data_IF_986343239107
#
_entry.id   IF_986343239107
#
_cell.length_a   1.000
_cell.length_b   1.000
_cell.length_c   1.000
_cell.angle_alpha   90.00
_cell.angle_beta   90.00
_cell.angle_gamma   90.00
#
_symmetry.space_group_name_H-M   'P 1'
#
loop_
_entity.id
_entity.type
_entity.pdbx_description
1 polymer ?
#
# COMPACT_ATOMS: atom_id res chain seq x y z
N UNK A 1 8.27 -12.10 -28.08
CA UNK A 1 7.95 -12.79 -25.99
C UNK A 1 7.87 -11.68 -25.47
N UNK A 2 6.78 -11.15 -25.27
CA UNK A 2 6.23 -10.37 -23.68
C UNK A 2 5.09 -10.52 -23.77
N UNK A 3 4.32 -11.62 -23.22
CA UNK A 3 2.59 -11.71 -23.43
C UNK A 3 2.27 -12.51 -21.99
N UNK A 4 3.06 -12.69 -21.23
CA UNK A 4 1.88 -13.68 -20.37
C UNK A 4 1.48 -12.72 -19.20
N UNK A 5 1.32 -11.38 -19.57
CA UNK A 5 0.49 -9.99 -18.52
C UNK A 5 -0.72 -10.44 -18.99
N UNK A 6 -1.56 -10.36 -17.82
CA UNK A 6 -3.03 -9.89 -18.20
C UNK A 6 -3.05 -8.27 -18.00
N UNK A 7 -4.36 -7.78 -18.87
CA UNK A 7 -4.43 -6.44 -18.78
C UNK A 7 -6.23 -6.41 -18.66
N UNK A 8 -6.66 -5.05 -17.68
CA UNK A 8 -7.90 -4.86 -17.76
C UNK A 8 -8.13 -3.64 -18.19
N UNK A 9 -9.29 -3.27 -19.46
CA UNK A 9 -9.24 -1.96 -19.91
C UNK A 9 -10.66 -1.34 -19.78
N UNK A 10 -10.08 -0.35 -18.46
CA UNK A 10 -10.74 1.08 -18.21
C UNK A 10 -11.86 1.72 -18.65
N UNK A 11 -12.92 1.72 -18.91
CA UNK A 11 -13.99 2.57 -19.57
C UNK A 11 -13.04 4.03 -19.15
N UNK A 12 -14.07 5.07 -20.03
CA UNK A 12 -13.83 6.57 -19.64
C UNK A 12 -13.57 7.10 -18.26
N UNK A 13 -14.50 6.70 -17.72
CA UNK A 13 -15.08 7.71 -16.46
C UNK A 13 -14.19 6.66 -15.77
N UNK A 14 -13.60 5.74 -15.56
CA UNK A 14 -12.59 5.49 -14.57
C UNK A 14 -11.35 5.57 -15.47
N UNK A 15 -10.72 6.01 -15.88
CA UNK A 15 -9.36 6.87 -16.52
C UNK A 15 -8.69 7.99 -15.16
N UNK A 16 -7.51 7.13 -14.75
CA UNK A 16 -6.97 7.99 -14.37
C UNK A 16 -6.02 8.41 -14.69
N UNK A 17 -5.84 10.17 -14.47
CA UNK A 17 -4.08 10.59 -14.95
C UNK A 17 -3.33 10.22 -14.06
N UNK A 18 -2.71 9.02 -14.20
CA UNK A 18 -1.51 8.94 -13.63
C UNK A 18 -0.32 7.94 -14.51
N UNK A 19 1.00 7.90 -14.67
CA UNK A 19 1.93 7.22 -15.50
C UNK A 19 1.92 5.76 -14.89
N UNK A 20 1.99 5.65 -13.67
CA UNK A 20 2.23 4.56 -12.62
C UNK A 20 0.93 4.67 -11.56
N UNK A 21 0.60 2.98 -11.07
CA UNK A 21 -0.60 2.48 -10.60
C UNK A 21 0.45 1.22 -9.48
N UNK A 22 0.10 1.73 -8.09
CA UNK A 22 0.03 0.96 -6.90
C UNK A 22 -1.47 0.00 -7.39
N UNK A 23 -1.18 -1.54 -7.30
CA UNK A 23 -1.96 -2.86 -7.26
C UNK A 23 -1.85 -3.21 -5.53
N UNK A 24 -2.85 -3.43 -5.28
CA UNK A 24 -3.07 -4.21 -3.78
C UNK A 24 -4.11 -5.35 -3.84
N UNK A 25 -4.03 -6.26 -3.72
CA UNK A 25 -4.37 -7.99 -3.37
C UNK A 25 -5.50 -7.67 -2.02
N UNK A 26 -7.03 -8.16 -2.23
CA UNK A 26 -7.46 -8.59 -1.03
C UNK A 26 -8.21 -10.11 -1.57
N UNK A 27 -7.72 -11.04 -0.71
CA UNK A 27 -8.01 -11.93 -1.55
C UNK A 27 -8.35 -12.07 -3.20
N UNK A 28 -9.70 -12.14 -3.77
CA UNK A 28 -10.33 -12.08 -5.12
C UNK A 28 -10.52 -10.51 -5.64
N UNK A 29 -10.10 -9.99 -5.02
CA UNK A 29 -10.24 -8.08 -5.36
C UNK A 29 -9.20 -7.53 -5.38
N UNK A 30 -8.81 -6.57 -6.43
CA UNK A 30 -7.66 -5.96 -7.02
C UNK A 30 -7.99 -4.47 -6.98
N UNK A 31 -7.71 -3.68 -5.37
CA UNK A 31 -7.69 -2.07 -6.00
C UNK A 31 -6.34 -1.31 -6.77
N UNK A 32 -6.61 -0.70 -7.45
CA UNK A 32 -5.82 0.35 -8.14
C UNK A 32 -6.13 1.26 -7.75
N UNK A 33 -4.65 2.15 -7.73
CA UNK A 33 -4.40 3.63 -6.56
C UNK A 33 -3.12 3.92 -7.76
N UNK A 34 -3.41 5.11 -7.94
CA UNK A 34 -2.48 6.03 -8.29
C UNK A 34 -0.94 6.29 -7.46
N UNK A 35 -0.16 5.93 -8.49
CA UNK A 35 1.18 6.12 -7.59
C UNK A 35 1.37 7.29 -7.72
N UNK A 36 1.59 7.97 -6.24
CA UNK A 36 2.32 9.36 -6.39
C UNK A 36 4.12 9.34 -7.06
N UNK A 37 3.92 10.56 -8.38
CA UNK A 37 5.38 10.17 -8.34
C UNK A 37 5.64 12.05 -7.84
N UNK A 38 7.05 11.66 -6.97
CA UNK A 38 7.47 12.51 -5.80
C UNK A 38 6.69 12.76 -4.36
N UNK A 39 7.18 12.99 -3.41
CA UNK A 39 7.19 13.34 -2.64
C UNK A 39 6.00 14.06 -2.01
N UNK A 40 4.98 14.84 -2.88
CA UNK A 40 3.78 15.26 -2.74
C UNK A 40 2.91 14.99 -2.03
N UNK A 41 2.81 12.98 -2.16
CA UNK A 41 2.09 12.66 -1.33
C UNK A 41 1.78 12.41 0.23
N UNK A 42 3.33 12.53 0.26
CA UNK A 42 3.65 12.97 1.92
C UNK A 42 3.69 13.67 2.52
N UNK A 43 3.61 14.97 1.58
CA UNK A 43 3.36 16.76 1.99
C UNK A 43 1.82 16.89 1.95
N UNK A 44 1.03 16.13 1.38
CA UNK A 44 -0.74 15.91 1.82
C UNK A 44 -0.94 14.77 2.61
N UNK A 45 -0.30 13.79 2.78
CA UNK A 45 -0.54 13.05 3.82
C UNK A 45 -0.41 13.85 5.45
N UNK A 46 0.98 14.34 5.43
CA UNK A 46 1.11 15.43 6.56
C UNK A 46 0.31 16.00 6.71
N UNK A 47 -0.14 17.09 5.68
CA UNK A 47 -1.40 17.77 6.00
C UNK A 47 -2.93 17.13 6.18
N UNK A 48 -3.06 16.28 5.92
CA UNK A 48 -3.95 15.64 6.34
C UNK A 48 -4.11 14.99 7.50
N UNK A 49 -3.48 14.13 7.75
CA UNK A 49 -2.92 13.62 8.98
C UNK A 49 -2.10 13.99 10.36
N UNK A 50 -1.34 14.66 9.35
CA UNK A 50 -0.10 15.02 10.59
C UNK A 50 -0.36 15.89 12.20
N UNK A 51 -1.45 16.23 11.95
CA UNK A 51 -2.06 16.53 13.55
C UNK A 51 -2.48 15.50 13.93
N UNK A 52 -2.40 14.28 13.66
CA UNK A 52 -3.01 13.20 14.36
C UNK A 52 -2.03 12.16 14.84
N UNK A 53 -0.85 12.76 14.66
CA UNK A 53 0.54 12.11 15.26
C UNK A 53 1.19 13.04 15.92
N UNK A 54 1.14 12.82 17.43
CA UNK A 54 1.84 13.48 18.48
C UNK A 54 3.19 12.81 18.45
N UNK A 55 4.12 13.58 19.80
CA UNK A 55 5.63 12.95 19.48
C UNK A 55 4.96 11.70 20.75
N UNK A 56 3.73 11.24 21.21
CA UNK A 56 3.80 10.38 22.18
C UNK A 56 3.27 9.19 21.22
N UNK A 57 2.55 9.09 20.31
CA UNK A 57 1.86 8.19 19.13
C UNK A 57 3.53 7.90 18.63
N UNK A 58 3.80 8.97 18.42
CA UNK A 58 5.05 8.31 17.57
C UNK A 58 6.15 7.98 18.10
N UNK A 59 6.50 7.99 19.50
CA UNK A 59 7.22 7.18 20.22
C UNK A 59 6.93 5.59 20.43
N UNK A 60 5.63 5.64 20.88
CA UNK A 60 4.84 4.23 21.16
C UNK A 60 4.96 3.39 20.06
N UNK A 61 5.14 3.78 18.69
CA UNK A 61 5.22 2.95 17.76
C UNK A 61 6.57 2.80 17.18
N UNK A 62 7.48 3.51 17.42
CA UNK A 62 9.11 2.89 17.41
C UNK A 62 9.96 2.10 18.66
N UNK A 63 8.93 2.56 19.85
CA UNK A 63 9.02 1.40 20.86
C UNK A 63 8.47 -0.11 20.68
N UNK A 64 7.90 -0.30 19.68
CA UNK A 64 7.37 -1.57 18.93
C UNK A 64 8.42 -2.31 19.05
N UNK A 65 8.61 -3.67 19.94
CA UNK A 65 9.65 -4.71 19.88
C UNK A 65 9.83 -4.91 18.37
N UNK A 66 10.56 -5.05 17.74
CA UNK A 66 10.44 -5.63 16.43
C UNK A 66 9.99 -6.99 16.42
N UNK A 67 9.10 -6.75 15.28
CA UNK A 67 8.17 -8.02 14.99
C UNK A 67 9.10 -9.70 15.47
N UNK A 68 8.29 -9.67 16.56
CA UNK A 68 9.08 -11.50 17.14
C UNK A 68 9.41 -12.64 15.88
N UNK A 69 10.03 -13.26 15.49
CA UNK A 69 10.17 -13.59 14.53
C UNK A 69 9.58 -14.71 14.63
N UNK A 70 8.12 -14.85 13.53
CA UNK A 70 7.28 -15.37 13.16
C UNK A 70 7.88 -17.12 13.76
N UNK A 71 7.02 -17.67 14.45
CA UNK A 71 7.77 -18.81 14.96
C UNK A 71 7.20 -19.87 13.87
N UNK A 72 8.24 -20.79 13.81
CA UNK A 72 8.11 -21.88 12.98
C UNK A 72 7.07 -22.03 12.31
N UNK A 73 6.33 -21.76 11.46
CA UNK A 73 5.12 -21.87 10.51
C UNK A 73 4.76 -23.31 10.51
N UNK A 74 4.17 -24.39 11.28
CA UNK A 74 4.29 -25.62 10.60
C UNK A 74 2.69 -25.64 10.01
N UNK A 75 3.14 -25.69 9.02
CA UNK A 75 1.67 -25.93 8.26
C UNK A 75 0.76 -27.08 8.62
N UNK A 76 -0.35 -26.85 8.35
CA UNK A 76 -1.69 -27.67 8.79
C UNK A 76 -2.10 -28.57 7.70
N UNK A 77 -1.10 -29.02 6.81
CA UNK A 77 -1.49 -30.04 5.94
C UNK A 77 -0.21 -30.64 5.54
N UNK A 78 0.23 -31.22 6.28
CA UNK A 78 0.85 -32.57 6.00
C UNK A 78 -0.29 -33.56 5.81
#
# INVERSE_FOLDING_TARGET
MSGNSQAVRLPKEFRVDAGEMQILRDGDTILLKPLPRDGAWLDAFVEKFGASFDDSAIGAALDRPGAEEEGDYQSPFD
#
